data_IF_415162112982
#
_entry.id   IF_415162112982
#
_cell.length_a   1.000
_cell.length_b   1.000
_cell.length_c   1.000
_cell.angle_alpha   90.00
_cell.angle_beta   90.00
_cell.angle_gamma   90.00
#
_symmetry.space_group_name_H-M   'P 1'
#
loop_
_entity.id
_entity.type
_entity.pdbx_description
1 polymer ?
#
# COMPACT_ATOMS: atom_id res chain seq x y z
N UNK A 1 8.77 -3.37 13.01
CA UNK A 1 8.37 -4.37 11.42
C UNK A 1 8.34 -6.06 12.55
N UNK A 2 7.94 -6.47 11.68
CA UNK A 2 7.53 -7.91 12.30
C UNK A 2 7.33 -8.70 10.94
N UNK A 3 7.43 -10.10 11.60
CA UNK A 3 7.75 -11.04 10.38
C UNK A 3 6.37 -12.28 10.23
N UNK A 4 5.97 -11.97 9.47
CA UNK A 4 4.55 -12.46 9.20
C UNK A 4 4.17 -12.78 8.41
N UNK A 5 3.63 -14.55 8.10
CA UNK A 5 2.82 -15.48 6.90
C UNK A 5 2.03 -14.65 6.12
N UNK A 6 1.82 -14.73 4.81
CA UNK A 6 1.10 -13.94 3.99
C UNK A 6 0.68 -14.97 3.30
N UNK A 7 -0.70 -15.65 2.62
CA UNK A 7 -1.13 -15.90 1.92
C UNK A 7 -2.14 -15.07 0.87
N UNK A 8 -2.41 -15.72 -0.50
CA UNK A 8 -3.26 -15.15 -1.29
C UNK A 8 -4.73 -14.82 -0.19
N UNK A 9 -5.51 -15.71 0.18
CA UNK A 9 -6.41 -15.54 0.64
C UNK A 9 -6.74 -14.67 1.99
N UNK A 10 -5.19 -13.91 2.81
CA UNK A 10 -5.15 -12.94 3.69
C UNK A 10 -5.75 -11.94 3.19
N UNK A 11 -5.04 -11.66 1.95
CA UNK A 11 -5.03 -10.36 0.71
C UNK A 11 -6.43 -10.06 0.33
N UNK A 12 -6.54 -11.42 -0.48
CA UNK A 12 -7.93 -11.06 -0.98
C UNK A 12 -9.39 -10.81 0.06
N UNK A 13 -9.66 -11.74 1.39
CA UNK A 13 -10.49 -11.38 2.67
C UNK A 13 -10.16 -10.33 3.09
N UNK A 14 -9.04 -9.29 2.92
CA UNK A 14 -9.07 -8.06 3.57
C UNK A 14 -10.00 -7.21 2.85
N UNK A 15 -9.55 -7.74 1.51
CA UNK A 15 -10.08 -6.23 0.41
C UNK A 15 -11.59 -6.42 0.08
N UNK A 16 -11.40 -7.90 -0.04
CA UNK A 16 -13.50 -7.87 0.35
C UNK A 16 -13.86 -7.47 1.20
N UNK A 17 -13.38 -7.71 2.80
CA UNK A 17 -14.21 -7.10 3.85
C UNK A 17 -14.17 -5.35 3.58
N UNK A 18 -15.44 -4.53 2.85
CA UNK A 18 -15.19 -3.56 2.36
C UNK A 18 -15.15 -2.57 3.52
N UNK A 19 -15.24 -3.05 4.69
CA UNK A 19 -16.06 -1.70 6.34
C UNK A 19 -14.47 -2.02 6.74
N UNK A 20 -13.73 -3.04 6.84
CA UNK A 20 -12.40 -3.58 7.56
C UNK A 20 -11.45 -2.07 6.53
N UNK A 21 -11.50 -2.69 4.83
CA UNK A 21 -10.72 -2.14 4.03
C UNK A 21 -11.10 -0.22 3.79
N UNK A 22 -12.43 0.11 3.59
CA UNK A 22 -12.42 1.39 3.81
C UNK A 22 -12.30 2.05 4.84
N UNK A 23 -12.44 1.60 6.02
CA UNK A 23 -12.06 2.54 7.62
C UNK A 23 -10.12 2.76 7.61
N UNK A 24 -9.43 1.31 7.22
CA UNK A 24 -8.24 2.02 7.15
C UNK A 24 -7.40 2.62 5.84
N UNK A 25 -8.37 2.55 4.51
CA UNK A 25 -8.14 3.31 3.55
C UNK A 25 -8.57 4.52 3.62
N UNK A 26 -9.39 4.99 4.65
CA UNK A 26 -9.76 6.07 4.97
C UNK A 26 -8.77 6.92 6.39
N UNK A 27 -8.32 6.08 7.44
CA UNK A 27 -7.28 6.26 7.91
C UNK A 27 -5.97 6.62 7.24
N UNK A 28 -5.74 5.59 6.85
CA UNK A 28 -4.37 5.99 5.67
C UNK A 28 -4.39 7.19 4.89
N UNK A 29 -5.25 7.30 4.25
CA UNK A 29 -6.03 8.86 3.34
C UNK A 29 -5.25 9.83 3.97
N UNK A 30 -6.31 9.50 5.43
CA UNK A 30 -6.31 10.95 6.20
C UNK A 30 -4.50 11.47 7.01
N UNK A 31 -3.78 9.98 6.80
CA UNK A 31 -3.04 10.75 7.73
C UNK A 31 -1.84 10.94 6.24
N UNK A 32 -2.21 10.90 5.01
CA UNK A 32 -1.49 11.66 4.22
C UNK A 32 -1.83 12.91 3.42
N UNK A 33 -2.67 13.37 3.64
CA UNK A 33 -3.46 14.83 3.99
C UNK A 33 -3.65 15.09 4.89
N UNK A 34 -2.25 16.11 4.28
CA UNK A 34 -1.30 16.75 5.56
C UNK A 34 -2.13 18.19 5.58
N UNK A 35 -2.86 18.47 4.52
CA UNK A 35 -3.40 20.30 4.28
C UNK A 35 -4.84 19.70 4.04
N UNK A 36 -5.52 18.54 4.09
CA UNK A 36 -6.87 18.38 4.21
C UNK A 36 -7.65 18.91 3.57
N UNK A 37 -7.38 18.94 1.95
CA UNK A 37 -7.49 19.44 1.14
C UNK A 37 -8.93 18.50 0.32
N UNK A 38 -8.91 16.90 0.90
CA UNK A 38 -9.73 15.38 0.36
C UNK A 38 -8.82 15.65 -0.71
N UNK A 39 -7.64 15.50 -1.15
CA UNK A 39 -7.05 15.09 -2.30
C UNK A 39 -5.80 14.81 -1.83
N UNK A 40 -4.72 13.67 -2.30
CA UNK A 40 -3.30 13.53 -2.38
C UNK A 40 -2.59 14.22 -3.28
N UNK A 41 -1.57 15.01 -3.37
CA UNK A 41 -0.82 15.72 -3.93
C UNK A 41 0.11 14.90 -3.98
N UNK A 42 1.60 14.86 -5.01
CA UNK A 42 2.63 14.38 -5.21
C UNK A 42 3.45 14.33 -4.13
N UNK A 43 3.76 15.11 -3.58
CA UNK A 43 4.28 15.63 -2.64
C UNK A 43 3.79 14.78 -1.05
N UNK A 44 2.84 14.51 -1.09
CA UNK A 44 1.85 14.09 -0.41
C UNK A 44 1.93 12.59 0.14
N UNK A 45 1.51 12.09 -1.21
CA UNK A 45 1.92 10.86 -1.34
C UNK A 45 3.26 10.26 -1.66
N UNK A 46 4.79 10.80 -1.98
CA UNK A 46 5.60 10.32 -1.99
C UNK A 46 6.20 9.88 -0.24
N UNK A 47 5.68 11.05 0.97
CA UNK A 47 6.24 10.44 1.93
C UNK A 47 5.26 8.73 2.48
N UNK A 48 4.47 8.58 1.54
CA UNK A 48 4.05 7.15 1.45
C UNK A 48 4.91 6.04 0.71
N UNK A 49 5.09 6.60 -0.33
CA UNK A 49 6.05 5.23 -1.19
C UNK A 49 7.26 5.43 -0.52
N UNK A 50 7.75 6.63 0.01
CA UNK A 50 9.06 6.25 0.44
C UNK A 50 9.06 5.04 1.66
N UNK A 51 7.97 5.28 2.29
CA UNK A 51 7.82 4.16 3.64
C UNK A 51 7.32 2.61 2.93
N UNK A 52 7.04 2.77 1.57
CA UNK A 52 6.46 1.43 1.28
C UNK A 52 7.39 0.15 0.36
N UNK A 53 9.14 1.49 0.93
CA UNK A 53 10.47 0.21 0.27
C UNK A 53 10.12 -0.45 -1.31
N UNK A 54 9.30 0.29 -1.96
CA UNK A 54 9.51 -0.10 -3.27
C UNK A 54 10.44 -0.18 -4.03
N UNK A 55 11.64 0.69 -3.85
CA UNK A 55 13.18 0.64 -4.36
C UNK A 55 13.94 -0.10 -3.54
N UNK A 56 13.35 -0.96 -2.55
CA UNK A 56 14.57 -2.16 -2.17
C UNK A 56 15.17 -2.85 -2.90
N UNK A 57 15.70 -2.41 -4.33
CA UNK A 57 16.54 -3.17 -4.69
C UNK A 57 17.64 -4.29 -4.53
N UNK A 58 17.94 -3.76 -3.21
CA UNK A 58 18.85 -4.41 -2.27
C UNK A 58 19.08 -4.77 -1.32
N UNK A 59 17.53 -6.01 -1.01
CA UNK A 59 17.71 -6.88 0.05
C UNK A 59 18.50 -6.64 1.20
N UNK A 60 18.28 -5.50 2.43
CA UNK A 60 19.21 -4.98 3.10
C UNK A 60 20.94 -4.18 2.89
N UNK A 61 20.92 -3.51 2.06
CA UNK A 61 21.90 -3.06 1.76
C UNK A 61 21.16 -1.60 1.18
N UNK A 62 21.83 -1.04 2.15
CA UNK A 62 21.24 0.36 2.31
C UNK A 62 21.83 1.28 1.21
N UNK A 63 21.78 0.64 -0.03
CA UNK A 63 22.22 2.17 -1.28
C UNK A 63 20.80 3.19 -2.04
N UNK A 64 21.33 4.04 -1.17
CA UNK A 64 20.43 5.14 -1.32
C UNK A 64 20.41 5.87 -3.08
N UNK A 65 18.84 4.87 -3.44
CA UNK A 65 18.98 5.55 -4.95
C UNK A 65 19.29 6.76 -5.34
N UNK A 66 19.88 7.22 -6.16
CA UNK A 66 19.70 8.39 -7.25
C UNK A 66 18.11 9.29 -6.90
N UNK A 67 18.34 10.11 -6.21
CA UNK A 67 17.12 11.06 -6.25
C UNK A 67 16.21 11.33 -7.46
N UNK A 68 17.06 11.46 -8.03
CA UNK A 68 16.22 11.82 -9.73
C UNK A 68 15.64 10.05 -10.09
N UNK A 69 16.07 9.45 -9.93
CA UNK A 69 15.33 7.53 -10.51
C UNK A 69 14.40 7.36 -9.72
N UNK A 70 14.81 8.05 -8.32
CA UNK A 70 13.30 7.86 -7.36
C UNK A 70 12.29 8.59 -7.76
N UNK A 71 12.41 10.38 -8.36
CA UNK A 71 11.25 10.98 -8.49
C UNK A 71 10.72 10.36 -10.08
N UNK A 72 11.71 9.47 -10.96
CA UNK A 72 10.45 8.96 -11.98
C UNK A 72 9.76 7.98 -11.60
N UNK A 73 10.49 6.90 -10.93
CA UNK A 73 9.66 5.49 -10.02
C UNK A 73 8.31 6.32 -9.44
N UNK A 74 8.86 7.32 -8.58
CA UNK A 74 7.71 7.57 -7.92
C UNK A 74 6.11 7.95 -8.44
N UNK A 75 6.77 9.11 -9.57
CA UNK A 75 6.11 9.85 -10.37
C UNK A 75 5.49 8.96 -11.43
N UNK A 76 6.09 7.54 -11.96
CA UNK A 76 5.29 6.66 -12.59
C UNK A 76 4.42 6.39 -11.50
N UNK A 77 4.66 6.13 -10.67
CA UNK A 77 3.62 5.15 -9.53
C UNK A 77 2.23 6.07 -9.73
N UNK A 78 2.81 7.22 -9.20
CA UNK A 78 1.81 8.55 -8.55
C UNK A 78 0.50 8.63 -9.72
N UNK A 79 1.43 8.09 -11.49
CA UNK A 79 0.30 8.42 -12.44
C UNK A 79 -0.53 6.98 -12.50
N UNK A 80 -0.86 5.99 -12.18
CA UNK A 80 -1.11 5.06 -11.62
C UNK A 80 -2.17 5.13 -10.71
N UNK A 81 -1.87 6.11 -9.96
CA UNK A 81 -2.76 6.02 -8.95
C UNK A 81 -3.90 7.66 -9.60
N UNK A 82 -3.62 8.47 -10.03
CA UNK A 82 -3.89 9.55 -10.69
C UNK A 82 -5.03 9.23 -11.60
N UNK A 83 -6.05 8.57 -11.64
CA UNK A 83 -6.59 8.12 -13.18
C UNK A 83 -7.39 9.00 -14.01
N UNK A 84 -7.68 10.14 -13.89
CA UNK A 84 -8.44 11.36 -14.11
C UNK A 84 -7.46 12.54 -14.83
N UNK A 85 -5.94 12.17 -14.25
CA UNK A 85 -5.02 12.79 -14.76
C UNK A 85 -4.78 14.21 -14.40
N UNK A 86 -5.59 14.77 -13.21
CA UNK A 86 -6.20 15.81 -12.64
C UNK A 86 -4.75 16.53 -11.91
N UNK A 87 -3.71 15.73 -11.30
CA UNK A 87 -2.57 16.14 -10.70
C UNK A 87 -2.58 15.81 -9.25
N UNK A 88 -3.55 15.05 -8.73
CA UNK A 88 -3.77 15.03 -7.52
C UNK A 88 -4.51 13.72 -7.34
N UNK A 89 -4.84 13.03 -6.39
CA UNK A 89 -5.23 11.62 -5.90
C UNK A 89 -6.13 11.75 -5.00
N UNK A 90 -7.85 11.14 -5.55
CA UNK A 90 -8.51 11.34 -4.65
C UNK A 90 -9.03 10.44 -4.00
N UNK A 91 -9.90 10.25 -2.80
CA UNK A 91 -9.96 8.97 -1.77
C UNK A 91 -10.36 7.64 -2.67
N UNK A 92 -11.48 7.71 -3.58
CA UNK A 92 -12.31 7.13 -4.45
C UNK A 92 -11.02 6.58 -5.20
N UNK A 93 -9.98 7.56 -6.14
CA UNK A 93 -9.02 6.74 -7.33
C UNK A 93 -7.89 5.67 -6.02
N UNK A 94 -7.44 6.39 -4.92
CA UNK A 94 -7.05 6.03 -4.09
C UNK A 94 -6.76 4.60 -3.73
N UNK A 95 -8.41 4.44 -3.33
CA UNK A 95 -8.94 3.21 -3.02
C UNK A 95 -9.03 2.07 -4.01
N UNK A 96 -9.13 2.50 -5.61
CA UNK A 96 -9.73 1.73 -5.91
C UNK A 96 -8.43 0.81 -6.86
N UNK A 97 -7.17 2.24 -6.74
CA UNK A 97 -5.75 1.55 -7.21
C UNK A 97 -5.41 0.80 -5.84
N UNK A 98 -5.54 1.14 -5.08
CA UNK A 98 -4.64 0.37 -3.83
C UNK A 98 -5.56 -1.29 -3.68
N UNK A 99 -6.96 -1.05 -3.88
CA UNK A 99 -7.56 -2.65 -4.16
C UNK A 99 -6.94 -2.99 -5.18
N UNK A 100 -6.62 -2.68 -6.39
CA UNK A 100 -6.53 -3.18 -7.52
C UNK A 100 -4.68 -4.00 -7.27
N UNK A 101 -4.21 -2.75 -6.66
CA UNK A 101 -2.30 -3.40 -6.78
C UNK A 101 -2.19 -4.97 -5.61
N UNK A 102 -3.08 -4.40 -4.35
CA UNK A 102 -3.54 -5.83 -3.40
C UNK A 102 -3.82 -7.19 -4.02
N UNK A 103 -5.03 -6.93 -5.01
CA UNK A 103 -5.44 -8.50 -5.31
C UNK A 103 -4.46 -8.75 -6.48
N UNK A 104 -3.71 -7.96 -7.31
CA UNK A 104 -2.53 -8.08 -8.23
C UNK A 104 -1.53 -9.05 -7.35
N UNK A 105 -1.20 -8.45 -6.24
CA UNK A 105 -0.17 -9.02 -5.23
C UNK A 105 -0.74 -10.41 -4.64
N UNK A 106 -1.81 -10.53 -4.88
CA UNK A 106 -2.65 -11.60 -4.27
C UNK A 106 -2.48 -12.69 -5.52
N UNK A 107 -3.02 -12.52 -6.37
CA UNK A 107 -2.62 -12.83 -7.79
C UNK A 107 -1.18 -13.35 -7.83
N UNK A 108 -0.32 -12.75 -7.78
CA UNK A 108 1.01 -12.98 -8.09
C UNK A 108 1.75 -13.61 -7.31
N UNK A 109 1.16 -13.90 -5.56
CA UNK A 109 1.85 -14.68 -4.21
C UNK A 109 1.16 -16.16 -4.83
N UNK A 110 -0.19 -16.17 -5.60
CA UNK A 110 -0.18 -17.66 -5.92
C UNK A 110 -0.52 -18.75 -4.54
N UNK A 111 -0.28 -20.23 -4.77
CA UNK A 111 -1.11 -21.04 -3.70
C UNK A 111 -0.16 -20.85 -2.12
N UNK A 112 1.14 -20.57 -2.49
CA UNK A 112 2.03 -21.01 -1.41
C UNK A 112 2.16 -19.61 -0.62
N UNK A 113 1.92 -19.91 0.90
CA UNK A 113 2.37 -18.76 1.91
C UNK A 113 3.75 -18.61 2.04
N UNK A 114 4.31 -16.85 1.89
CA UNK A 114 5.39 -16.08 2.02
C UNK A 114 5.34 -15.84 3.24
N UNK A 115 6.36 -16.20 4.21
CA UNK A 115 7.00 -15.34 5.26
C UNK A 115 7.33 -14.13 4.43
N UNK A 116 7.35 -12.92 5.48
CA UNK A 116 7.79 -11.56 4.49
C UNK A 116 8.07 -10.68 6.01
N UNK A 117 8.79 -9.96 5.49
CA UNK A 117 9.06 -8.68 7.04
C UNK A 117 8.26 -7.32 6.71
N UNK A 118 6.97 -7.41 7.50
CA UNK A 118 6.45 -6.16 7.07
C UNK A 118 6.89 -5.03 7.91
N UNK A 119 6.00 -3.73 7.49
CA UNK A 119 6.81 -2.57 8.27
C UNK A 119 5.08 -2.35 9.45
N UNK A 120 5.36 -1.67 10.31
CA UNK A 120 3.95 -0.74 11.24
C UNK A 120 3.26 -0.21 10.03
N UNK A 121 2.05 -0.55 10.23
CA UNK A 121 0.75 0.20 9.85
C UNK A 121 1.19 0.09 7.80
N UNK A 122 1.90 -1.16 7.75
CA UNK A 122 1.87 -1.19 5.71
C UNK A 122 0.76 -2.15 5.69
N UNK A 123 -0.01 -1.82 4.51
CA UNK A 123 -1.22 -2.57 3.64
C UNK A 123 -1.33 -3.58 4.15
N UNK A 124 0.01 -4.80 3.89
CA UNK A 124 0.14 -6.50 3.83
C UNK A 124 -0.32 -6.37 5.47
N UNK A 125 0.21 -5.70 6.56
CA UNK A 125 0.32 -6.01 7.78
C UNK A 125 -1.00 -6.08 8.57
N UNK A 126 -1.92 -5.17 7.89
CA UNK A 126 -3.38 -4.87 8.01
C UNK A 126 -3.94 -5.83 7.84
N UNK A 127 -3.86 -6.52 6.24
CA UNK A 127 -4.44 -8.07 5.92
C UNK A 127 -4.62 -9.23 7.23
N UNK A 128 -3.27 -8.92 7.20
CA UNK A 128 -2.59 -10.25 8.50
C UNK A 128 -2.86 -9.71 9.78
N UNK A 129 -3.56 -8.88 10.57
CA UNK A 129 -3.73 -8.58 11.72
C UNK A 129 -5.37 -9.01 11.51
N UNK A 130 -5.96 -8.44 10.77
CA UNK A 130 -7.55 -8.54 10.46
C UNK A 130 -7.89 -10.07 10.19
N UNK A 131 -6.82 -10.97 9.48
CA UNK A 131 -7.18 -12.64 9.39
C UNK A 131 -7.19 -13.38 10.60
N UNK A 132 -5.56 -12.49 11.51
CA UNK A 132 -5.46 -13.16 13.04
C UNK A 132 -6.78 -13.05 14.13
N UNK A 133 -7.19 -11.66 13.69
CA UNK A 133 -8.53 -11.27 14.65
C UNK A 133 -9.67 -12.13 14.26
N UNK A 134 -9.75 -12.89 13.11
CA UNK A 134 -10.73 -13.74 12.87
C UNK A 134 -10.71 -14.69 13.06
N UNK A 135 -9.63 -15.15 12.95
CA UNK A 135 -9.79 -17.03 13.60
C UNK A 135 -9.51 -16.74 15.24
N UNK A 136 -9.49 -15.61 16.02
CA UNK A 136 -9.03 -15.28 17.56
C UNK A 136 -10.82 -14.87 17.78
N UNK A 137 -11.56 -14.83 17.23
CA UNK A 137 -12.73 -14.76 17.57
C UNK A 137 -14.02 -16.20 17.21
#
# INVERSE_FOLDING_TARGET
>A
MSVEVLDSATIVGFVEDEEAFNAFIGDRFSSLDVDRDGCLSYAEMLRDLQGLRVLETHFGVDVKPDPDELARVYGSLFVQFDHDANGSVDLEEFKAETRRMMLAVADDLGFLPVQMVLEEDSFLKKAVERELTKVAA
#
